data_IF_688292763428
#
_entry.id   IF_688292763428
#
_cell.length_a   1.000
_cell.length_b   1.000
_cell.length_c   1.000
_cell.angle_alpha   90.00
_cell.angle_beta   90.00
_cell.angle_gamma   90.00
#
_symmetry.space_group_name_H-M   'P 1'
#
loop_
_entity.id
_entity.type
_entity.pdbx_description
1 polymer ?
#
# COMPACT_ATOMS: atom_id res chain seq x y z
N UNK A 1 -29.44 -44.46 -38.88
CA UNK A 1 -28.25 -44.38 -38.12
C UNK A 1 -27.34 -42.92 -38.00
N UNK A 2 -27.24 -42.71 -39.31
CA UNK A 2 -26.50 -41.26 -39.45
C UNK A 2 -27.20 -39.93 -38.52
N UNK A 3 -27.88 -40.09 -38.69
CA UNK A 3 -29.18 -38.94 -38.15
C UNK A 3 -28.98 -38.82 -37.03
N UNK A 4 -29.02 -39.88 -36.15
CA UNK A 4 -28.90 -39.79 -34.59
C UNK A 4 -27.80 -39.33 -33.66
N UNK A 5 -26.62 -39.85 -34.97
CA UNK A 5 -25.49 -39.78 -34.30
C UNK A 5 -25.34 -37.83 -34.57
N UNK A 6 -25.48 -37.48 -35.53
CA UNK A 6 -25.44 -36.00 -35.54
C UNK A 6 -26.51 -35.53 -34.68
N UNK A 7 -27.63 -35.48 -34.25
CA UNK A 7 -28.44 -34.89 -33.11
C UNK A 7 -27.28 -35.09 -31.66
N UNK A 8 -26.55 -36.38 -31.40
CA UNK A 8 -25.85 -36.92 -30.38
C UNK A 8 -24.90 -35.75 -30.38
N UNK A 9 -24.11 -35.52 -31.05
CA UNK A 9 -22.94 -34.62 -31.50
C UNK A 9 -23.29 -33.23 -30.81
N UNK A 10 -24.61 -32.43 -31.72
CA UNK A 10 -24.84 -31.16 -31.22
C UNK A 10 -24.99 -31.28 -30.11
N UNK A 11 -25.69 -32.03 -29.45
CA UNK A 11 -26.16 -31.92 -27.56
C UNK A 11 -24.74 -31.87 -27.31
N UNK A 12 -23.62 -32.70 -27.45
CA UNK A 12 -22.26 -32.59 -26.32
C UNK A 12 -21.39 -31.64 -26.59
N UNK A 13 -21.60 -30.64 -27.92
CA UNK A 13 -21.40 -29.33 -28.09
C UNK A 13 -22.08 -28.02 -27.54
N UNK A 14 -23.11 -28.56 -27.30
CA UNK A 14 -23.93 -27.18 -26.35
C UNK A 14 -23.48 -27.19 -24.74
N UNK A 15 -23.10 -28.92 -24.50
CA UNK A 15 -22.79 -29.17 -22.53
C UNK A 15 -21.50 -28.66 -22.60
N UNK A 16 -20.71 -28.20 -24.02
CA UNK A 16 -19.51 -27.19 -23.44
C UNK A 16 -19.15 -26.29 -23.01
N UNK A 17 -20.51 -25.32 -23.33
CA UNK A 17 -20.59 -24.12 -23.65
C UNK A 17 -20.92 -23.36 -21.81
N UNK A 18 -21.45 -24.18 -20.88
CA UNK A 18 -21.64 -23.66 -19.44
C UNK A 18 -20.33 -24.16 -18.57
N UNK A 19 -19.82 -23.03 -19.03
CA UNK A 19 -18.19 -23.19 -17.95
C UNK A 19 -17.03 -21.47 -17.74
N UNK A 20 -17.52 -20.96 -18.43
CA UNK A 20 -17.02 -19.66 -18.00
C UNK A 20 -17.85 -19.30 -17.04
N UNK A 21 -17.26 -19.71 -15.56
CA UNK A 21 -17.09 -18.32 -14.20
C UNK A 21 -17.09 -17.24 -14.64
N UNK A 22 -17.75 -16.05 -14.42
CA UNK A 22 -17.75 -15.14 -14.84
C UNK A 22 -16.75 -14.74 -13.61
N UNK A 23 -15.66 -13.73 -13.96
CA UNK A 23 -14.18 -13.84 -13.22
C UNK A 23 -15.13 -12.22 -12.31
N UNK A 24 -15.17 -12.58 -10.84
CA UNK A 24 -15.97 -11.71 -10.00
C UNK A 24 -14.83 -10.67 -9.73
N UNK A 25 -15.37 -9.90 -10.57
CA UNK A 25 -14.53 -8.17 -10.21
C UNK A 25 -14.11 -8.24 -8.80
N UNK A 26 -13.51 -8.15 -8.28
CA UNK A 26 -12.84 -8.24 -6.41
C UNK A 26 -12.52 -6.46 -6.28
N UNK A 27 -13.19 -5.96 -5.65
CA UNK A 27 -13.10 -4.96 -4.66
C UNK A 27 -11.75 -5.11 -4.16
N UNK A 28 -10.95 -3.48 -4.00
CA UNK A 28 -9.76 -3.24 -3.79
C UNK A 28 -9.49 -3.68 -2.47
N UNK A 29 -10.15 -3.85 -1.48
CA UNK A 29 -10.36 -4.28 0.25
C UNK A 29 -9.72 -5.98 0.14
N UNK A 30 -10.82 -6.24 -0.82
CA UNK A 30 -10.09 -8.33 -0.94
C UNK A 30 -9.22 -8.24 -1.41
N UNK A 31 -8.72 -7.86 -2.89
CA UNK A 31 -7.91 -8.23 -3.56
C UNK A 31 -6.67 -8.05 -3.08
N UNK A 32 -6.71 -6.68 -1.66
CA UNK A 32 -5.24 -6.64 -0.83
C UNK A 32 -5.01 -7.86 0.16
N UNK A 33 -6.17 -8.21 0.71
CA UNK A 33 -5.94 -9.00 1.21
C UNK A 33 -5.71 -10.34 1.01
N UNK A 34 -6.16 -10.75 -0.22
CA UNK A 34 -5.66 -12.19 -0.64
C UNK A 34 -4.49 -11.98 -1.44
N UNK A 35 -3.82 -10.65 -1.82
CA UNK A 35 -2.45 -10.61 -2.33
C UNK A 35 -1.31 -10.93 -1.14
N UNK A 36 -1.60 -10.07 0.23
CA UNK A 36 -0.97 -10.61 1.23
C UNK A 36 -0.84 -12.06 1.43
N UNK A 37 -2.44 -12.36 1.89
CA UNK A 37 -2.81 -13.73 2.84
C UNK A 37 -2.37 -15.03 1.61
N UNK A 38 -2.11 -14.45 1.08
CA UNK A 38 -2.10 -16.10 -0.21
C UNK A 38 -0.40 -16.74 0.12
N UNK A 39 -0.07 -15.28 0.21
CA UNK A 39 2.12 -16.18 0.86
C UNK A 39 2.25 -16.07 1.93
N UNK A 40 1.06 -16.26 2.93
CA UNK A 40 1.43 -16.46 4.18
C UNK A 40 1.80 -17.81 4.66
N UNK A 41 3.00 -18.03 5.12
CA UNK A 41 4.23 -19.25 5.74
C UNK A 41 4.74 -19.56 4.36
N UNK A 42 4.82 -19.24 3.32
CA UNK A 42 5.70 -19.31 2.29
C UNK A 42 6.52 -19.02 2.03
N UNK A 43 7.77 -19.84 1.41
CA UNK A 43 9.57 -19.11 1.54
C UNK A 43 9.58 -18.00 0.69
N UNK A 44 9.95 -16.97 1.45
CA UNK A 44 11.26 -15.59 0.29
C UNK A 44 11.91 -16.19 -0.51
N UNK A 45 12.44 -15.35 -1.03
CA UNK A 45 13.85 -15.45 -2.16
C UNK A 45 15.01 -16.09 -1.28
N UNK A 46 15.07 -14.94 -0.49
CA UNK A 46 16.10 -15.46 0.79
C UNK A 46 16.14 -16.98 1.77
N UNK A 47 14.75 -17.56 1.42
CA UNK A 47 14.81 -18.43 1.87
C UNK A 47 13.74 -18.58 3.51
N UNK A 48 13.58 -17.38 3.79
CA UNK A 48 12.73 -17.06 5.23
C UNK A 48 11.62 -17.20 5.41
N UNK A 49 10.65 -17.77 6.00
CA UNK A 49 9.36 -17.31 6.22
C UNK A 49 8.40 -16.22 6.28
N UNK A 50 7.54 -16.36 4.79
CA UNK A 50 6.84 -15.19 5.02
C UNK A 50 5.56 -14.81 6.14
N UNK A 51 5.48 -14.02 7.18
CA UNK A 51 5.15 -13.87 8.39
C UNK A 51 3.50 -13.82 7.46
N UNK A 52 2.65 -14.71 8.65
CA UNK A 52 1.34 -14.80 8.25
C UNK A 52 0.74 -13.83 9.18
N UNK A 53 0.21 -13.01 8.01
CA UNK A 53 -1.14 -12.02 8.71
C UNK A 53 -2.52 -11.76 8.56
N UNK A 54 -3.00 -11.96 9.11
CA UNK A 54 -4.93 -11.52 8.82
C UNK A 54 -4.98 -10.28 8.75
N UNK A 55 -5.60 -9.76 7.39
CA UNK A 55 -6.69 -8.42 7.27
C UNK A 55 -7.85 -8.48 6.59
N UNK A 56 -8.65 -7.32 7.60
CA UNK A 56 -9.91 -7.32 7.44
C UNK A 56 -10.41 -7.51 5.58
N UNK A 57 -11.68 -8.05 5.51
CA UNK A 57 -12.29 -7.66 4.47
C UNK A 57 -12.95 -6.73 4.40
N UNK A 58 -13.00 -5.50 5.33
CA UNK A 58 -13.51 -4.26 5.20
C UNK A 58 -12.63 -3.38 5.80
N UNK A 59 -11.12 -3.45 5.07
CA UNK A 59 -10.10 -2.74 5.01
C UNK A 59 -10.26 -1.24 3.80
N UNK A 60 -9.76 -0.44 4.96
CA UNK A 60 -9.08 0.77 4.04
C UNK A 60 -8.66 1.41 2.26
N UNK A 61 -8.36 -0.14 2.43
CA UNK A 61 -7.53 -0.32 1.04
C UNK A 61 -8.28 0.34 0.14
N UNK A 62 -7.45 1.26 -1.22
CA UNK A 62 -7.55 1.47 -2.54
C UNK A 62 -6.10 1.79 -3.20
N UNK A 63 -6.07 0.38 -4.20
CA UNK A 63 -5.33 0.68 -5.28
C UNK A 63 -5.05 1.86 -5.65
N UNK A 64 -3.88 2.04 -6.11
CA UNK A 64 -3.91 3.35 -7.29
C UNK A 64 -3.04 2.80 -8.25
N UNK A 65 -2.98 3.53 -9.36
CA UNK A 65 -1.72 3.14 -10.56
C UNK A 65 -1.27 4.13 -10.28
N UNK A 66 -0.19 3.85 -11.60
CA UNK A 66 1.03 5.02 -11.91
C UNK A 66 1.03 6.35 -11.93
N UNK A 67 -0.26 6.70 -13.06
CA UNK A 67 -0.37 7.97 -13.07
C UNK A 67 -1.26 8.91 -11.76
N UNK A 68 -1.76 7.83 -11.31
CA UNK A 68 -2.69 8.81 -9.93
C UNK A 68 -1.27 8.51 -8.84
N UNK A 69 0.13 8.33 -8.91
CA UNK A 69 0.59 8.09 -7.54
C UNK A 69 0.89 9.51 -6.98
N UNK A 70 1.22 10.71 -7.60
CA UNK A 70 1.76 11.89 -7.55
C UNK A 70 0.27 12.48 -7.63
N UNK A 71 -0.69 12.87 -8.28
CA UNK A 71 -1.81 13.13 -7.79
C UNK A 71 -2.50 13.09 -6.04
N UNK A 72 -2.39 11.32 -6.01
CA UNK A 72 -2.33 11.26 -4.27
C UNK A 72 -1.27 11.59 -3.33
N UNK A 73 -0.56 12.45 -3.91
CA UNK A 73 0.71 13.19 -2.97
C UNK A 73 0.24 14.63 -2.88
N UNK A 74 0.17 14.96 -4.00
CA UNK A 74 -0.30 16.96 -3.75
C UNK A 74 -1.80 17.28 -3.96
N UNK A 75 -2.83 16.17 -3.68
CA UNK A 75 -4.60 16.20 -3.39
C UNK A 75 -4.82 15.39 -3.15
N UNK A 76 -5.73 16.11 -2.17
CA UNK A 76 -6.92 15.29 -1.17
C UNK A 76 -6.67 15.08 0.04
N UNK A 77 -7.38 14.26 1.12
CA UNK A 77 -7.19 14.06 2.28
C UNK A 77 -7.17 12.78 2.78
N UNK A 78 -5.86 11.86 2.48
CA UNK A 78 -5.53 10.46 2.62
C UNK A 78 -4.69 9.96 3.16
N UNK A 79 -4.04 8.53 3.68
CA UNK A 79 -2.78 8.25 3.46
C UNK A 79 -2.51 7.48 2.37
N UNK A 80 -1.49 7.82 1.92
CA UNK A 80 -0.62 7.04 0.67
C UNK A 80 0.41 5.89 1.28
N UNK A 81 0.45 4.75 1.06
CA UNK A 81 1.11 3.33 1.94
C UNK A 81 1.81 3.08 0.23
N UNK A 82 3.42 2.98 0.40
CA UNK A 82 3.87 2.44 0.32
C UNK A 82 4.77 0.82 0.32
N UNK A 83 4.89 -0.08 -0.18
CA UNK A 83 5.20 -1.17 0.68
C UNK A 83 4.82 -2.51 -0.93
N UNK A 84 5.09 -3.56 -0.04
CA UNK A 84 4.68 -5.08 -0.95
C UNK A 84 4.31 -6.30 -0.20
N UNK A 85 3.78 -7.04 -0.55
CA UNK A 85 3.60 -8.36 0.07
C UNK A 85 4.66 -9.05 0.64
N UNK A 86 5.56 -9.12 0.03
CA UNK A 86 6.96 -10.37 1.12
C UNK A 86 7.38 -9.13 2.05
N UNK A 87 7.42 -8.10 1.79
CA UNK A 87 8.25 -7.47 2.65
C UNK A 87 7.67 -7.43 4.23
N UNK A 88 8.59 -7.83 5.13
CA UNK A 88 9.12 -8.28 6.48
C UNK A 88 7.83 -6.90 7.54
N UNK A 89 8.89 -6.06 7.46
CA UNK A 89 8.05 -4.81 8.12
C UNK A 89 6.94 -4.17 7.45
N UNK A 90 6.72 -4.11 6.55
CA UNK A 90 5.44 -3.94 6.27
C UNK A 90 4.27 -5.11 6.26
N UNK A 91 4.73 -6.31 6.76
CA UNK A 91 3.14 -7.07 7.63
C UNK A 91 3.62 -6.89 9.09
N UNK A 92 4.38 -6.14 9.81
CA UNK A 92 4.23 -5.44 11.01
C UNK A 92 3.55 -4.90 11.14
N UNK A 93 3.61 -3.30 10.32
CA UNK A 93 3.20 -2.21 10.31
C UNK A 93 1.57 -2.02 9.58
N UNK A 94 1.07 -3.26 8.90
CA UNK A 94 0.35 -2.89 7.84
C UNK A 94 -1.47 -3.27 9.25
N UNK A 95 -1.37 -4.46 9.58
CA UNK A 95 -2.55 -4.57 10.61
C UNK A 95 -2.51 -3.24 11.70
N UNK A 96 -1.39 -2.46 11.82
CA UNK A 96 -1.84 -1.56 13.11
C UNK A 96 -1.88 -0.33 12.27
N UNK A 97 -1.64 -0.05 11.41
CA UNK A 97 -2.12 1.14 10.32
C UNK A 97 -3.67 0.93 10.08
N UNK A 98 -3.80 -0.37 9.69
CA UNK A 98 -5.47 -0.69 9.17
C UNK A 98 -5.97 -0.37 10.37
N UNK A 99 -6.09 -0.67 11.71
CA UNK A 99 -6.65 -0.47 12.83
C UNK A 99 -6.71 0.61 12.99
N UNK A 100 -5.33 1.70 13.19
CA UNK A 100 -5.49 3.08 13.19
C UNK A 100 -6.62 3.90 12.59
N UNK A 101 -6.31 3.51 11.21
CA UNK A 101 -7.12 4.25 10.13
C UNK A 101 -8.54 3.84 9.99
N UNK A 102 -9.02 2.78 10.08
CA UNK A 102 -10.56 2.12 10.26
C UNK A 102 -10.90 3.54 11.79
N UNK A 103 -10.15 4.09 12.76
CA UNK A 103 -10.92 4.68 13.82
C UNK A 103 -11.15 5.86 13.39
N UNK A 104 -11.11 6.44 11.81
CA UNK A 104 -11.30 7.81 11.09
C UNK A 104 -11.83 7.68 10.30
N UNK A 105 -13.72 7.69 10.12
CA UNK A 105 -14.35 7.03 9.71
C UNK A 105 -14.21 7.98 8.35
N UNK A 106 -14.46 7.58 7.15
CA UNK A 106 -14.37 7.90 5.31
C UNK A 106 -12.61 7.89 4.91
N UNK A 107 -11.65 7.98 6.20
CA UNK A 107 -10.34 7.79 5.72
C UNK A 107 -10.02 6.50 4.96
N UNK A 108 -8.83 6.76 3.93
CA UNK A 108 -8.84 5.67 2.86
C UNK A 108 -6.67 5.98 3.03
N UNK A 109 -6.92 4.23 2.57
CA UNK A 109 -5.15 4.19 2.52
C UNK A 109 -5.22 3.84 0.44
N UNK A 110 -4.18 4.70 0.19
CA UNK A 110 -4.12 4.76 -1.13
C UNK A 110 -2.97 3.50 -1.10
N UNK A 111 -2.69 2.60 -1.83
CA UNK A 111 -1.47 1.85 -1.97
C UNK A 111 -1.32 1.48 -3.22
N UNK A 112 0.44 1.89 -3.23
CA UNK A 112 1.17 1.61 -4.80
C UNK A 112 2.51 0.72 -4.20
N UNK A 113 2.10 -0.20 -5.14
CA UNK A 113 3.54 -0.77 -4.85
C UNK A 113 4.87 -0.50 -5.68
N UNK A 114 5.67 0.31 -4.45
CA UNK A 114 6.83 1.07 -5.09
C UNK A 114 7.76 -0.06 -5.47
N UNK A 115 7.71 -1.48 -5.39
CA UNK A 115 8.86 -2.45 -5.36
C UNK A 115 9.46 -2.77 -6.76
N UNK A 116 9.25 -2.39 -7.79
CA UNK A 116 9.46 -2.51 -9.42
C UNK A 116 9.93 -1.08 -9.50
N UNK A 117 9.77 0.19 -9.14
CA UNK A 117 9.82 1.44 -9.67
C UNK A 117 10.60 1.21 -8.75
N UNK A 118 11.03 1.30 -7.86
CA UNK A 118 12.78 1.24 -6.91
C UNK A 118 13.47 0.09 -7.94
N UNK A 119 13.44 -1.23 -7.99
CA UNK A 119 14.07 -2.00 -8.61
C UNK A 119 15.15 -1.57 -10.01
N UNK A 120 14.25 -0.72 -11.00
CA UNK A 120 14.26 0.05 -12.13
C UNK A 120 14.68 0.58 -11.87
N UNK A 121 15.27 1.80 -10.60
CA UNK A 121 15.75 3.00 -10.42
C UNK A 121 16.92 2.51 -10.39
N UNK A 122 17.31 1.39 -9.22
CA UNK A 122 18.48 1.01 -8.31
C UNK A 122 19.00 0.52 -9.89
N UNK A 123 18.69 -0.30 -10.99
CA UNK A 123 19.54 -0.77 -11.81
C UNK A 123 19.40 -0.09 -13.13
N UNK A 124 19.25 0.94 -12.83
CA UNK A 124 19.63 2.43 -13.74
C UNK A 124 18.65 1.90 -15.11
N UNK A 125 17.35 1.31 -14.81
CA UNK A 125 16.32 0.91 -16.42
C UNK A 125 15.60 2.71 -16.31
N UNK A 126 15.81 2.74 -17.81
CA UNK A 126 14.84 3.96 -17.97
C UNK A 126 13.60 3.66 -18.58
N UNK A 127 12.76 3.28 -17.54
CA UNK A 127 11.34 2.55 -17.20
C UNK A 127 10.22 4.25 -17.41
N UNK A 128 9.54 3.93 -16.87
CA UNK A 128 8.17 5.10 -16.90
C UNK A 128 8.04 4.81 -15.54
N UNK A 129 8.41 3.77 -14.66
CA UNK A 129 8.81 3.26 -13.39
C UNK A 129 9.97 4.29 -12.62
N UNK A 130 10.95 3.94 -13.09
CA UNK A 130 11.96 4.68 -12.56
C UNK A 130 11.80 6.07 -12.91
N UNK A 131 11.19 6.80 -14.10
CA UNK A 131 10.71 8.28 -13.90
C UNK A 131 10.22 8.86 -12.39
N UNK A 132 8.51 7.67 -12.60
CA UNK A 132 7.77 7.76 -11.60
C UNK A 132 8.24 7.91 -10.10
N UNK A 133 9.56 6.77 -9.93
CA UNK A 133 10.42 7.13 -8.78
C UNK A 133 11.11 8.18 -8.30
N UNK A 134 11.77 8.93 -9.20
CA UNK A 134 11.97 9.85 -9.22
C UNK A 134 11.38 11.39 -8.80
N UNK A 135 9.87 11.14 -9.15
CA UNK A 135 8.94 12.24 -8.99
C UNK A 135 8.88 12.40 -7.64
N UNK A 136 8.27 11.09 -7.54
CA UNK A 136 8.15 10.42 -6.14
C UNK A 136 9.04 11.46 -5.04
N UNK A 137 10.04 10.82 -5.09
CA UNK A 137 11.37 11.51 -4.44
C UNK A 137 11.43 13.18 -4.89
N UNK A 138 10.80 13.52 -5.51
CA UNK A 138 11.32 15.10 -5.57
C UNK A 138 9.65 15.69 -4.87
N UNK A 139 8.63 15.19 -5.46
CA UNK A 139 7.41 15.81 -4.35
C UNK A 139 7.46 15.26 -2.50
N UNK A 140 8.36 14.48 -2.39
CA UNK A 140 8.23 13.99 -1.25
C UNK A 140 9.34 15.18 -0.43
N UNK A 141 10.64 15.33 -1.04
CA UNK A 141 11.97 16.30 -0.98
C UNK A 141 11.30 17.42 -1.14
N UNK A 142 10.25 18.43 -1.37
CA UNK A 142 9.86 19.60 -1.54
C UNK A 142 8.62 19.86 -0.44
N UNK A 143 8.20 18.67 -0.08
CA UNK A 143 7.47 18.88 1.58
C UNK A 143 7.78 19.17 2.66
N UNK A 144 7.25 19.62 3.62
CA UNK A 144 7.80 20.36 5.04
C UNK A 144 7.93 19.73 5.88
N UNK A 145 8.12 18.30 5.54
CA UNK A 145 8.50 16.90 6.15
C UNK A 145 9.86 16.63 6.77
N UNK A 146 10.91 16.55 7.39
CA UNK A 146 11.63 16.05 7.32
C UNK A 146 12.16 14.54 7.43
N UNK A 147 12.73 14.88 6.11
CA UNK A 147 12.61 12.72 5.61
C UNK A 147 14.19 11.93 5.93
N UNK A 148 15.23 13.66 6.51
CA UNK A 148 16.47 12.82 6.85
C UNK A 148 16.61 11.73 7.94
N UNK A 149 15.67 11.82 9.17
CA UNK A 149 15.86 10.79 9.94
C UNK A 149 14.82 9.70 9.59
N UNK A 150 14.26 9.46 8.06
CA UNK A 150 13.62 8.43 8.07
C UNK A 150 13.71 8.01 6.83
N UNK A 151 14.85 8.40 5.98
CA UNK A 151 15.35 7.59 4.84
C UNK A 151 16.40 8.91 4.63
N UNK A 152 17.39 8.03 4.13
CA UNK A 152 18.98 8.11 3.03
C UNK A 152 18.05 9.04 1.55
N UNK A 153 19.26 9.84 1.28
CA UNK A 153 18.94 10.48 -0.07
C UNK A 153 20.67 10.36 -0.68
N UNK A 154 20.36 9.50 -2.17
CA UNK A 154 21.40 9.11 -2.79
C UNK A 154 22.52 10.08 -3.31
N UNK A 155 23.23 9.71 -4.21
CA UNK A 155 24.24 10.91 -4.80
C UNK A 155 23.59 11.29 -5.69
N UNK A 156 22.50 11.26 -6.56
CA UNK A 156 21.65 11.51 -7.44
C UNK A 156 20.65 12.52 -7.01
N UNK A 157 20.98 13.00 -5.75
CA UNK A 157 19.57 13.59 -5.07
C UNK A 157 18.40 12.56 -4.40
N UNK A 158 18.32 11.07 -4.84
CA UNK A 158 17.21 11.06 -4.92
C UNK A 158 16.68 10.26 -3.75
N UNK A 159 15.30 10.79 -3.17
CA UNK A 159 14.93 10.07 -1.69
C UNK A 159 15.15 8.63 -1.82
N UNK A 160 15.65 7.46 -0.79
CA UNK A 160 15.16 6.46 -0.88
C UNK A 160 13.87 5.52 -0.19
N UNK A 161 12.75 5.03 -1.15
CA UNK A 161 11.65 5.00 -0.59
C UNK A 161 11.91 3.40 -0.25
N UNK A 162 11.87 3.77 1.19
CA UNK A 162 11.93 2.65 2.25
C UNK A 162 10.64 1.66 2.71
N UNK A 163 10.53 0.53 2.15
CA UNK A 163 8.93 -0.24 2.92
C UNK A 163 9.15 -0.45 4.31
N UNK A 164 8.25 -0.66 4.57
CA UNK A 164 7.00 0.12 4.66
C UNK A 164 6.87 1.63 5.50
N UNK A 165 6.42 2.24 3.86
CA UNK A 165 6.28 3.75 3.83
C UNK A 165 5.54 4.52 3.78
N UNK A 166 4.65 5.22 4.81
CA UNK A 166 2.93 5.61 5.13
C UNK A 166 3.39 7.52 4.53
N UNK A 167 2.87 7.93 4.12
CA UNK A 167 2.55 9.68 3.73
C UNK A 167 1.25 10.03 4.35
N UNK A 168 1.20 11.23 4.91
CA UNK A 168 -0.03 11.62 5.71
C UNK A 168 -0.10 12.73 4.67
N UNK A 169 -1.08 12.87 4.40
CA UNK A 169 -1.55 13.77 2.81
C UNK A 169 -2.81 14.41 3.52
N UNK A 170 -3.14 15.95 3.51
CA UNK A 170 -4.38 16.74 4.39
C UNK A 170 -4.26 17.92 3.43
N UNK A 171 -5.15 17.78 2.87
CA UNK A 171 -5.52 19.11 1.22
C UNK A 171 -4.50 19.11 0.67
N UNK A 172 -4.07 18.09 0.56
CA UNK A 172 -3.03 18.17 -0.51
C UNK A 172 -1.80 18.85 -0.17
N UNK A 173 -1.26 18.86 1.04
CA UNK A 173 -0.05 18.59 1.70
C UNK A 173 0.33 17.35 2.42
N UNK A 174 1.63 17.01 2.47
CA UNK A 174 2.25 16.21 3.05
C UNK A 174 2.12 16.28 4.28
N UNK A 175 1.66 16.02 5.89
CA UNK A 175 1.74 16.82 7.03
C UNK A 175 2.61 15.36 7.83
N UNK A 176 3.22 14.52 7.09
CA UNK A 176 3.93 14.00 7.87
C UNK A 176 4.04 12.40 7.16
N UNK A 177 5.38 11.68 7.96
CA UNK A 177 5.94 10.40 6.66
C UNK A 177 6.18 9.41 8.18
N UNK A 178 5.95 8.59 8.07
CA UNK A 178 6.09 7.44 8.72
C UNK A 178 6.72 6.19 8.29
N UNK A 179 8.17 5.33 8.82
CA UNK A 179 8.25 4.18 7.93
C UNK A 179 8.92 2.80 8.79
N UNK A 180 7.96 2.19 8.39
CA UNK A 180 8.53 0.43 9.32
C UNK A 180 7.86 0.41 10.42
N UNK A 181 8.58 0.22 11.46
CA UNK A 181 7.49 0.47 12.82
C UNK A 181 8.32 0.90 13.68
N UNK A 182 8.40 1.04 15.09
CA UNK A 182 8.66 1.71 15.81
C UNK A 182 10.57 1.89 16.04
N UNK A 183 11.01 2.10 16.19
CA UNK A 183 12.78 2.18 16.73
C UNK A 183 13.34 1.18 17.09
N UNK A 184 12.37 0.91 18.33
CA UNK A 184 12.46 -0.51 19.89
C UNK A 184 12.20 -1.36 19.03
N UNK A 185 11.90 -1.70 17.59
CA UNK A 185 11.49 -3.17 17.04
C UNK A 185 12.42 -3.41 15.85
N UNK A 186 13.42 -4.60 16.42
CA UNK A 186 14.84 -4.28 16.12
C UNK A 186 14.86 -5.07 14.54
N UNK A 187 13.96 -6.30 14.20
CA UNK A 187 14.04 -7.30 13.60
C UNK A 187 12.51 -7.87 13.33
N UNK A 188 11.99 -7.51 12.30
CA UNK A 188 11.32 -7.88 11.80
C UNK A 188 10.34 -8.97 11.61
N UNK A 189 11.19 -9.91 11.56
CA UNK A 189 10.42 -11.31 12.05
C UNK A 189 10.04 -11.38 12.94
N UNK A 190 10.31 -10.85 14.16
CA UNK A 190 9.81 -10.87 15.65
C UNK A 190 8.08 -10.17 15.38
N UNK A 191 7.83 -10.53 16.11
CA UNK A 191 6.11 -9.97 17.00
C UNK A 191 6.46 -8.41 17.46
N UNK A 192 5.71 -7.61 17.48
CA UNK A 192 5.55 -6.63 18.23
C UNK A 192 5.03 -6.57 19.48
N UNK A 193 5.82 -6.04 20.62
CA UNK A 193 5.53 -6.19 21.64
C UNK A 193 3.94 -5.68 21.96
N UNK A 194 3.50 -5.42 22.78
CA UNK A 194 1.64 -4.53 23.18
C UNK A 194 2.22 -3.20 23.18
N UNK A 195 3.76 -2.84 24.06
CA UNK A 195 4.14 -1.69 23.74
C UNK A 195 4.57 -1.09 22.99
N UNK A 196 4.91 -2.01 21.81
CA UNK A 196 5.57 -0.90 20.21
C UNK A 196 4.59 -1.15 19.63
N UNK A 197 3.44 -2.08 19.20
CA UNK A 197 2.00 -1.57 18.94
C UNK A 197 1.20 -0.39 19.22
N UNK A 198 1.65 -0.23 20.78
CA UNK A 198 0.70 0.77 21.04
C UNK A 198 1.60 2.27 20.62
N UNK A 199 2.93 2.02 20.50
CA UNK A 199 3.69 3.12 20.51
C UNK A 199 3.05 3.71 18.90
N UNK A 200 3.53 2.63 18.00
CA UNK A 200 3.56 2.44 16.79
C UNK A 200 1.77 3.07 16.40
N UNK A 201 0.82 2.39 17.12
CA UNK A 201 -0.69 3.10 16.77
C UNK A 201 -0.86 4.25 17.36
N UNK A 202 0.01 5.08 18.40
CA UNK A 202 0.08 6.60 18.87
C UNK A 202 0.60 7.41 17.58
N UNK A 203 1.75 6.90 17.05
CA UNK A 203 2.14 7.32 15.99
C UNK A 203 1.43 7.65 14.81
N UNK A 204 0.94 6.87 14.18
CA UNK A 204 -0.25 6.92 13.48
C UNK A 204 -1.43 8.00 13.74
N UNK A 205 -2.10 7.18 14.98
CA UNK A 205 -3.27 8.40 15.05
C UNK A 205 -2.59 9.88 15.71
N UNK A 206 -1.68 10.48 15.97
CA UNK A 206 -1.01 11.65 15.80
C UNK A 206 -1.66 12.42 14.64
N UNK A 207 -0.98 11.87 13.36
CA UNK A 207 -0.95 12.17 12.18
C UNK A 207 -2.29 12.09 11.31
N UNK A 208 -3.28 10.90 12.04
CA UNK A 208 -4.62 11.28 11.72
C UNK A 208 -5.58 11.95 12.07
N UNK A 209 -5.06 12.27 13.52
CA UNK A 209 -5.98 13.49 14.22
C UNK A 209 -5.30 14.83 13.39
N UNK A 210 -4.85 14.88 13.40
CA UNK A 210 -4.39 16.24 12.43
C UNK A 210 -4.67 16.22 11.27
N UNK A 211 -4.94 15.37 10.34
CA UNK A 211 -5.75 15.36 9.25
C UNK A 211 -7.41 15.91 9.23
N UNK A 212 -7.85 15.91 9.97
CA UNK A 212 -9.48 15.80 10.35
C UNK A 212 -9.59 17.22 11.09
N UNK A 213 -8.87 17.55 11.92
CA UNK A 213 -8.85 18.66 12.61
C UNK A 213 -8.83 20.18 11.56
N UNK A 214 -9.50 20.61 11.43
CA UNK A 214 -9.96 22.22 10.98
C UNK A 214 -8.44 23.21 11.51
N UNK A 215 -7.76 23.44 10.38
CA UNK A 215 -6.51 24.20 10.76
C UNK A 215 -7.05 25.75 11.22
N UNK A 216 -6.71 26.47 12.13
CA UNK A 216 -7.07 27.87 12.92
C UNK A 216 -7.41 28.72 11.60
N UNK A 217 -9.10 28.78 11.83
CA UNK A 217 -9.90 29.32 10.56
C UNK A 217 -9.42 30.43 9.94
N UNK A 218 -8.79 30.35 8.19
CA UNK A 218 -8.72 31.64 7.80
C UNK A 218 -10.04 32.23 8.03
N UNK A 219 -9.61 33.06 8.67
CA UNK A 219 -10.77 34.20 9.06
C UNK A 219 -10.77 34.85 7.67
N UNK A 220 -11.71 34.49 6.86
CA UNK A 220 -12.61 35.56 5.65
C UNK A 220 -13.38 36.38 6.40
N UNK A 221 -12.90 37.43 6.42
CA UNK A 221 -13.45 38.93 6.82
C UNK A 221 -14.69 38.96 7.12
N UNK A 222 -15.40 39.63 8.20
CA UNK A 222 -16.56 40.33 7.82
C UNK A 222 -15.98 41.75 8.18
#
# INVERSE_FOLDING_TARGET
MKKIKIVLSIFLILLSLAGCKPNKIKTDNIRFKEEYESINGQLNESGKTIISIEIDENNPIKYIEQDEVIEALINGTHVVYFGWPECSWCRRALPVLIDAVNQYQGMRIYYFSIKQAREDYDNGVGSELAKLYKEVSEVLLLSDVDFAEISAVDENGVLRIVASMIIFVKDGEIIGAHRRTVPSHFDSYEELTADQKNELKEIYNNFLQQMITEGPGGCSGC
#
